data_IF_045519475869
#
_entry.id   IF_045519475869
#
_cell.length_a   1.000
_cell.length_b   1.000
_cell.length_c   1.000
_cell.angle_alpha   90.00
_cell.angle_beta   90.00
_cell.angle_gamma   90.00
#
_symmetry.space_group_name_H-M   'P 1'
#
loop_
_entity.id
_entity.type
_entity.pdbx_description
1 polymer ?
#
# COMPACT_ATOMS: atom_id res chain seq x y z
N UNK A 1 3.65 -34.11 31.48
CA UNK A 1 3.26 -32.85 31.04
C UNK A 1 3.84 -32.70 29.93
N UNK A 2 3.52 -32.44 28.30
CA UNK A 2 3.94 -31.94 27.27
C UNK A 2 2.36 -32.28 26.21
N UNK A 3 1.45 -31.64 26.46
CA UNK A 3 0.54 -31.45 25.41
C UNK A 3 1.38 -30.00 24.57
N UNK A 4 2.15 -30.58 23.59
CA UNK A 4 2.45 -29.12 22.57
C UNK A 4 0.92 -29.22 22.09
N UNK A 5 0.37 -27.61 21.88
CA UNK A 5 -0.64 -27.47 20.84
C UNK A 5 -0.25 -27.56 19.77
N UNK A 6 -0.48 -28.35 19.05
CA UNK A 6 -0.46 -28.73 17.48
C UNK A 6 -1.84 -27.97 17.22
N UNK A 7 -2.06 -27.07 16.60
CA UNK A 7 -3.11 -26.69 15.30
C UNK A 7 -3.39 -28.03 14.55
N UNK A 8 -4.16 -28.78 14.42
CA UNK A 8 -4.31 -29.87 13.87
C UNK A 8 -4.40 -29.31 12.04
N UNK A 9 -2.59 -29.04 11.59
CA UNK A 9 -2.98 -28.70 9.93
C UNK A 9 -2.76 -30.22 9.79
N UNK A 10 -3.51 -30.72 9.15
CA UNK A 10 -3.92 -31.88 8.05
C UNK A 10 -3.86 -31.73 6.78
N UNK A 11 -2.28 -31.26 6.54
CA UNK A 11 -1.36 -31.28 5.32
C UNK A 11 -2.15 -32.86 4.13
N UNK A 12 -2.29 -31.97 3.44
CA UNK A 12 -2.50 -33.44 2.50
C UNK A 12 -1.70 -34.47 2.20
N UNK A 13 -1.30 -35.72 1.98
CA UNK A 13 -0.69 -36.52 2.14
C UNK A 13 0.97 -36.48 0.74
N UNK A 14 0.78 -35.79 0.01
CA UNK A 14 1.60 -35.59 -1.25
C UNK A 14 2.31 -34.45 -0.61
N UNK A 15 2.45 -33.51 0.40
CA UNK A 15 2.97 -32.37 0.87
C UNK A 15 3.70 -33.22 1.91
N UNK A 16 3.23 -33.98 2.91
CA UNK A 16 3.88 -34.27 3.83
C UNK A 16 4.83 -35.38 3.23
N UNK A 17 4.88 -36.05 2.14
CA UNK A 17 5.64 -37.21 1.64
C UNK A 17 6.81 -36.24 0.64
N UNK A 18 6.90 -35.42 0.51
CA UNK A 18 7.89 -34.30 0.42
C UNK A 18 8.74 -33.50 1.42
N UNK A 19 8.44 -33.56 3.11
CA UNK A 19 8.64 -32.51 4.09
C UNK A 19 10.05 -33.83 4.07
N UNK A 20 10.98 -33.02 4.75
CA UNK A 20 12.13 -33.72 4.74
C UNK A 20 12.14 -34.20 6.31
N UNK A 21 12.31 -35.63 6.68
CA UNK A 21 12.61 -36.61 7.71
C UNK A 21 13.65 -35.88 8.72
N UNK A 22 14.95 -35.21 8.00
CA UNK A 22 15.69 -34.78 8.80
C UNK A 22 15.23 -33.95 9.65
N UNK A 23 15.57 -33.27 11.12
CA UNK A 23 15.18 -32.39 11.63
C UNK A 23 15.39 -31.15 11.73
N UNK A 24 16.59 -31.11 11.57
CA UNK A 24 17.59 -29.83 11.20
C UNK A 24 17.13 -28.87 9.45
N UNK A 25 16.67 -30.06 8.91
CA UNK A 25 16.17 -29.62 7.39
C UNK A 25 14.76 -29.25 7.24
N UNK A 26 14.03 -29.96 8.26
CA UNK A 26 12.99 -29.22 8.26
C UNK A 26 12.69 -27.73 8.74
N UNK A 27 13.57 -27.47 9.97
CA UNK A 27 13.59 -26.36 10.15
C UNK A 27 14.11 -25.39 9.28
N UNK A 28 15.16 -25.81 8.81
CA UNK A 28 15.80 -25.37 7.20
C UNK A 28 14.34 -24.71 6.42
N UNK A 29 13.72 -25.55 6.19
CA UNK A 29 12.57 -25.75 4.78
C UNK A 29 11.51 -24.38 5.72
N UNK A 30 11.11 -24.61 7.01
CA UNK A 30 10.54 -24.07 7.56
C UNK A 30 10.38 -22.67 7.60
N UNK A 31 12.16 -22.18 7.84
CA UNK A 31 12.67 -21.16 7.80
C UNK A 31 12.55 -20.18 6.47
N UNK A 32 12.97 -21.02 5.35
CA UNK A 32 12.62 -20.62 3.90
C UNK A 32 11.04 -20.19 3.91
N UNK A 33 9.60 -21.08 4.17
CA UNK A 33 8.82 -20.89 3.80
C UNK A 33 8.38 -19.37 4.62
N UNK A 34 9.11 -19.43 5.56
CA UNK A 34 8.44 -17.96 6.54
C UNK A 34 9.33 -16.54 6.13
N UNK A 35 10.45 -17.03 5.51
CA UNK A 35 10.97 -16.08 4.87
C UNK A 35 10.34 -15.69 3.69
N UNK A 36 9.60 -16.74 2.81
CA UNK A 36 8.94 -16.38 1.75
C UNK A 36 7.71 -15.15 2.12
N UNK A 37 7.08 -15.75 2.89
CA UNK A 37 5.83 -15.44 3.41
C UNK A 37 5.78 -14.60 3.45
N UNK A 38 7.19 -13.84 4.48
CA UNK A 38 7.27 -12.28 4.65
C UNK A 38 7.63 -11.51 3.65
N UNK A 39 8.52 -11.88 2.46
CA UNK A 39 8.91 -11.31 1.53
C UNK A 39 7.60 -11.05 0.45
N UNK A 40 7.02 -11.94 0.09
CA UNK A 40 5.26 -11.59 -0.02
C UNK A 40 4.95 -11.12 0.11
N UNK A 41 4.59 -10.64 1.63
CA UNK A 41 3.96 -9.80 2.71
C UNK A 41 4.68 -8.12 2.22
N UNK A 42 5.78 -8.69 2.07
CA UNK A 42 6.55 -7.32 2.50
C UNK A 42 6.43 -6.66 0.67
N UNK A 43 6.35 -7.18 -0.29
CA UNK A 43 6.46 -6.93 -1.61
C UNK A 43 4.98 -6.24 -1.66
N UNK A 44 4.14 -7.11 -1.40
CA UNK A 44 2.15 -6.46 -1.38
C UNK A 44 2.41 -5.30 -0.62
N UNK A 45 2.67 -4.87 0.38
CA UNK A 45 2.83 -3.72 1.05
C UNK A 45 3.72 -2.05 0.43
N UNK A 46 4.68 -2.74 -0.50
CA UNK A 46 4.88 -2.14 -1.30
C UNK A 46 4.65 -1.46 -2.42
N UNK A 47 3.88 -2.57 -3.29
CA UNK A 47 2.58 -1.74 -3.84
C UNK A 47 1.73 -1.46 -3.46
N UNK A 48 0.82 -1.46 -2.16
CA UNK A 48 0.13 -0.69 -1.54
C UNK A 48 0.51 0.32 -1.42
N UNK A 49 1.67 0.89 -0.68
CA UNK A 49 1.89 2.24 -0.74
C UNK A 49 2.57 3.09 -1.70
N UNK A 50 3.00 1.97 -2.91
CA UNK A 50 3.36 3.14 -4.45
C UNK A 50 1.80 3.63 -4.99
N UNK A 51 0.88 2.87 -4.72
CA UNK A 51 -0.80 3.25 -5.31
C UNK A 51 -1.02 4.15 -4.19
N UNK A 52 -0.93 4.15 -3.05
CA UNK A 52 -1.81 5.34 -2.25
C UNK A 52 -0.82 6.43 -2.55
N UNK A 53 1.17 6.55 -3.15
CA UNK A 53 1.68 7.90 -2.67
C UNK A 53 1.18 8.09 -4.34
N UNK A 54 1.16 7.37 -5.63
CA UNK A 54 0.66 7.91 -6.80
C UNK A 54 -1.08 8.53 -6.39
N UNK A 55 -1.74 8.02 -5.65
CA UNK A 55 -3.30 8.36 -5.51
C UNK A 55 -2.94 9.72 -4.93
N UNK A 56 -2.40 9.86 -3.72
CA UNK A 56 -1.77 11.36 -3.38
C UNK A 56 -1.16 12.06 -3.54
N UNK A 57 -0.96 11.98 -5.00
CA UNK A 57 0.17 13.02 -5.59
C UNK A 57 -1.03 13.63 -6.81
N UNK A 58 -2.08 12.29 -7.52
CA UNK A 58 -2.69 13.08 -7.93
C UNK A 58 -3.72 14.27 -7.81
N UNK A 59 -4.28 13.52 -6.29
CA UNK A 59 -5.12 14.42 -5.70
C UNK A 59 -4.45 15.96 -5.45
N UNK A 60 -3.09 15.63 -4.90
CA UNK A 60 -2.53 17.28 -4.84
C UNK A 60 -2.56 17.80 -5.85
N UNK A 61 -2.02 17.34 -7.38
CA UNK A 61 -2.07 17.98 -8.56
C UNK A 61 -3.83 18.52 -8.98
N UNK A 62 -4.45 18.19 -8.79
CA UNK A 62 -5.82 18.44 -9.39
C UNK A 62 -6.26 19.61 -7.90
N UNK A 63 -5.95 19.66 -7.03
CA UNK A 63 -6.37 20.40 -5.78
C UNK A 63 -5.68 21.70 -6.21
N UNK A 64 -3.75 21.42 -6.53
CA UNK A 64 -3.15 23.02 -6.89
C UNK A 64 -3.71 23.27 -8.36
N UNK A 65 -4.35 22.76 -9.13
CA UNK A 65 -5.17 22.86 -10.71
C UNK A 65 -6.14 23.47 -10.25
N UNK A 66 -6.85 23.67 -9.31
CA UNK A 66 -8.11 24.23 -9.24
C UNK A 66 -8.12 25.40 -8.24
N UNK A 67 -6.86 25.25 -7.47
CA UNK A 67 -6.61 26.28 -6.19
C UNK A 67 -5.93 27.70 -7.40
N UNK A 68 -5.51 27.38 -8.29
CA UNK A 68 -4.65 28.07 -9.58
C UNK A 68 -6.58 28.88 -10.44
N UNK A 69 -7.25 28.28 -10.57
CA UNK A 69 -8.04 28.39 -11.24
C UNK A 69 -8.83 29.39 -10.60
N UNK A 70 -9.25 29.19 -9.62
CA UNK A 70 -10.21 29.97 -8.50
C UNK A 70 -9.47 31.06 -8.00
N UNK A 71 -7.67 31.16 -8.06
CA UNK A 71 -7.17 32.30 -7.74
C UNK A 71 -7.04 33.40 -9.16
N UNK A 72 -7.28 32.77 -10.02
CA UNK A 72 -7.39 33.63 -11.56
C UNK A 72 -8.94 34.50 -11.71
N UNK A 73 -9.87 33.56 -11.31
CA UNK A 73 -11.46 34.02 -11.67
C UNK A 73 -11.56 35.03 -10.27
N UNK A 74 -11.00 34.88 -9.31
CA UNK A 74 -11.15 36.01 -7.92
C UNK A 74 -10.25 37.37 -8.58
N UNK A 75 -9.00 37.05 -9.12
CA UNK A 75 -8.29 38.35 -9.54
C UNK A 75 -8.79 38.89 -10.64
N UNK A 76 -9.17 37.98 -11.32
CA UNK A 76 -10.16 38.75 -12.75
C UNK A 76 -11.86 39.19 -12.37
N UNK A 77 -12.23 38.87 -11.14
CA UNK A 77 -13.48 39.67 -10.45
C UNK A 77 -13.15 40.99 -9.69
N UNK A 78 -11.75 40.86 -8.90
CA UNK A 78 -11.41 41.91 -8.26
C UNK A 78 -11.14 42.74 -9.47
N UNK A 79 -10.19 43.19 -10.43
CA UNK A 79 -9.90 44.00 -11.32
C UNK A 79 -11.33 44.33 -11.88
N UNK A 80 -12.53 43.47 -12.37
CA UNK A 80 -13.77 44.00 -13.11
C UNK A 80 -14.43 45.23 -12.20
N UNK A 81 -14.16 44.44 -11.07
CA UNK A 81 -14.78 45.24 -9.80
C UNK A 81 -14.04 46.85 -9.50
N UNK A 82 -12.54 46.90 -9.47
CA UNK A 82 -11.86 48.25 -9.22
C UNK A 82 -12.35 48.80 -10.76
N UNK A 83 -12.48 48.41 -11.82
CA UNK A 83 -12.64 49.22 -13.25
C UNK A 83 -14.56 49.59 -12.93
N UNK A 84 -14.99 49.05 -12.78
CA UNK A 84 -16.52 49.24 -12.69
C UNK A 84 -16.89 50.39 -11.64
N UNK A 85 -15.99 50.49 -10.36
CA UNK A 85 -15.78 51.48 -9.09
C UNK A 85 -15.40 52.77 -9.38
N UNK A 86 -14.14 52.92 -10.68
CA UNK A 86 -13.64 53.73 -11.17
C UNK A 86 -14.13 54.47 -12.04
N UNK A 87 -15.52 54.02 -12.93
CA UNK A 87 -16.08 54.37 -14.03
C UNK A 87 -17.54 54.83 -13.48
N UNK A 88 -17.79 55.33 -12.04
CA UNK A 88 -19.01 55.44 -11.60
C UNK A 88 -18.70 56.80 -10.28
#
# INVERSE_FOLDING_TARGET
MSQGGGMDFNLAEEVLAVIPTDPYEQLDLARKITSMAIASRVSKMEGEMGRMRYEKDHIIFELEDKLSTLQQLNQDAESRFKIAFEEN
#
